data_IF_560235649364
#
_entry.id   IF_560235649364
#
_cell.length_a   1.000
_cell.length_b   1.000
_cell.length_c   1.000
_cell.angle_alpha   90.00
_cell.angle_beta   90.00
_cell.angle_gamma   90.00
#
_symmetry.space_group_name_H-M   'P 1'
#
loop_
_entity.id
_entity.type
_entity.pdbx_description
1 polymer ?
#
# COMPACT_ATOMS: atom_id res chain seq x y z
N UNK A 1 5.73 43.14 84.42
CA UNK A 1 5.58 42.45 85.57
C UNK A 1 5.24 41.15 85.32
N UNK A 2 6.15 40.05 85.31
CA UNK A 2 6.38 38.36 84.80
C UNK A 2 4.92 38.01 85.86
N UNK A 3 4.37 36.92 85.27
CA UNK A 3 5.01 35.98 84.67
C UNK A 3 4.34 34.52 83.34
N UNK A 4 5.35 34.14 82.99
CA UNK A 4 4.79 32.41 82.57
C UNK A 4 3.76 31.76 82.65
N UNK A 5 3.22 30.84 82.12
CA UNK A 5 3.23 29.46 82.20
C UNK A 5 2.94 28.72 80.92
N UNK A 6 3.89 27.65 80.90
CA UNK A 6 3.62 27.05 79.71
C UNK A 6 2.63 25.85 80.03
N UNK A 7 2.17 25.31 78.45
CA UNK A 7 0.94 24.02 78.92
C UNK A 7 1.57 23.52 77.56
N UNK A 8 2.30 22.13 77.33
CA UNK A 8 2.50 21.27 76.62
C UNK A 8 1.21 20.39 76.43
N UNK A 9 0.74 20.64 75.04
CA UNK A 9 -0.43 19.49 74.51
C UNK A 9 0.29 18.66 73.55
N UNK A 10 0.33 17.19 73.43
CA UNK A 10 0.98 16.86 72.79
C UNK A 10 -0.02 16.15 71.66
N UNK A 11 -0.37 16.90 70.74
CA UNK A 11 -1.47 16.79 69.30
C UNK A 11 -0.75 15.43 68.34
N UNK A 12 -1.18 14.38 68.36
CA UNK A 12 -0.72 13.34 67.57
C UNK A 12 -1.58 13.74 66.02
N UNK A 13 -0.76 13.87 65.25
CA UNK A 13 -0.66 14.68 63.97
C UNK A 13 -0.72 12.74 62.93
N UNK A 14 -1.89 12.73 62.35
CA UNK A 14 -2.25 11.59 61.76
C UNK A 14 -1.62 12.07 60.17
N UNK A 15 -0.69 11.49 59.73
CA UNK A 15 -0.51 11.91 58.58
C UNK A 15 -1.12 10.92 57.32
N UNK A 16 -2.43 11.69 56.54
CA UNK A 16 -3.38 10.74 55.88
C UNK A 16 -2.49 10.97 54.34
N UNK A 17 -1.32 10.22 54.06
CA UNK A 17 -0.89 9.84 52.31
C UNK A 17 -1.90 10.37 51.34
N UNK A 18 -2.22 11.49 51.31
CA UNK A 18 -3.09 11.44 50.04
C UNK A 18 -1.98 11.23 48.74
N UNK A 19 -2.02 10.11 48.05
CA UNK A 19 -1.32 9.78 46.68
C UNK A 19 -1.79 10.84 45.72
N UNK A 20 -1.72 11.69 45.69
CA UNK A 20 -2.19 12.32 44.34
C UNK A 20 -1.23 12.26 43.25
N UNK A 21 -1.94 10.77 42.33
CA UNK A 21 -1.63 11.09 41.01
C UNK A 21 -0.95 12.32 40.33
N UNK A 22 0.24 13.12 40.25
CA UNK A 22 0.31 14.06 39.50
C UNK A 22 1.33 12.85 38.21
N UNK A 23 0.56 12.89 37.49
CA UNK A 23 1.08 12.77 35.85
C UNK A 23 2.07 13.54 35.58
N UNK A 24 2.80 13.83 35.57
CA UNK A 24 3.95 14.07 34.89
C UNK A 24 4.00 12.97 33.50
N UNK A 25 3.97 13.95 32.45
CA UNK A 25 4.12 13.13 30.71
C UNK A 25 5.45 12.98 30.72
N UNK A 26 6.13 11.82 31.22
CA UNK A 26 6.96 11.39 30.78
C UNK A 26 6.71 9.85 30.26
N UNK A 27 6.09 9.34 29.95
CA UNK A 27 5.71 7.89 28.78
C UNK A 27 6.91 7.17 29.55
N UNK A 28 6.91 6.26 30.53
CA UNK A 28 7.63 4.87 30.34
C UNK A 28 7.31 4.38 28.95
N UNK A 29 9.20 3.99 28.50
CA UNK A 29 9.33 3.63 27.00
C UNK A 29 8.43 2.14 27.18
N UNK A 30 7.25 2.22 26.67
CA UNK A 30 6.97 0.08 26.62
C UNK A 30 8.28 -0.52 26.00
N UNK A 31 8.48 -1.17 26.80
CA UNK A 31 9.89 -2.03 26.30
C UNK A 31 8.52 -3.75 26.25
N UNK A 32 8.51 -4.51 24.69
CA UNK A 32 7.53 -5.30 24.71
C UNK A 32 8.55 -6.58 25.46
N UNK A 33 9.94 -6.84 25.66
CA UNK A 33 10.86 -7.61 26.27
C UNK A 33 10.10 -7.83 27.68
N UNK A 34 9.85 -6.81 28.46
CA UNK A 34 9.08 -6.44 29.82
C UNK A 34 7.77 -7.58 30.15
N UNK A 35 7.04 -7.67 29.20
CA UNK A 35 5.76 -8.15 29.11
C UNK A 35 5.71 -9.68 29.50
N UNK A 36 5.29 -10.35 30.37
CA UNK A 36 5.17 -11.44 30.64
C UNK A 36 3.78 -12.04 31.12
N UNK A 37 3.93 -13.54 31.25
CA UNK A 37 2.71 -14.05 31.43
C UNK A 37 1.72 -15.12 30.13
N UNK A 38 0.82 -15.07 30.31
CA UNK A 38 -0.23 -15.84 28.93
C UNK A 38 -0.22 -14.86 28.60
N UNK A 39 -0.74 -14.87 26.63
CA UNK A 39 -1.75 -14.09 25.87
C UNK A 39 -2.93 -13.89 26.25
N UNK A 40 -3.34 -12.72 26.11
CA UNK A 40 -4.72 -12.30 27.21
C UNK A 40 -5.23 -11.41 25.66
N UNK A 41 -6.13 -11.30 24.98
CA UNK A 41 -6.69 -10.64 24.20
C UNK A 41 -7.38 -9.21 24.74
N UNK A 42 -7.96 -9.41 26.62
CA UNK A 42 -8.40 -8.12 27.20
C UNK A 42 -7.09 -7.59 28.10
N UNK A 43 -5.94 -7.98 27.62
CA UNK A 43 -4.90 -7.50 28.34
C UNK A 43 -4.66 -5.97 28.87
N UNK A 44 -5.40 -4.71 27.32
CA UNK A 44 -5.50 -3.54 27.43
C UNK A 44 -6.54 -3.03 27.29
N UNK A 45 -7.66 -3.68 27.81
CA UNK A 45 -9.17 -3.30 27.73
C UNK A 45 -9.29 -2.48 28.49
N UNK A 46 -9.82 -1.39 28.27
CA UNK A 46 -10.22 0.09 28.41
C UNK A 46 -9.68 1.16 27.99
N UNK A 47 -8.25 0.78 27.31
CA UNK A 47 -7.30 1.47 26.28
C UNK A 47 -8.58 1.94 25.52
N UNK A 48 -8.11 3.54 24.61
CA UNK A 48 -8.46 3.97 22.96
C UNK A 48 -7.24 4.31 22.30
N UNK A 49 -6.90 3.52 21.46
CA UNK A 49 -5.55 3.59 20.25
C UNK A 49 -6.23 4.64 19.18
N UNK A 50 -5.14 5.57 18.82
CA UNK A 50 -5.29 5.72 17.25
C UNK A 50 -5.00 5.45 16.09
N UNK A 51 -5.45 5.51 15.57
CA UNK A 51 -5.47 4.80 14.14
C UNK A 51 -5.52 5.50 12.89
N UNK A 52 -4.56 5.71 12.16
CA UNK A 52 -4.17 6.19 11.03
C UNK A 52 -3.88 5.66 9.63
N UNK A 53 -5.17 5.75 8.90
CA UNK A 53 -4.88 4.75 7.75
C UNK A 53 -5.23 5.74 6.01
N UNK A 54 -4.99 5.49 5.32
CA UNK A 54 -5.36 6.35 3.74
C UNK A 54 -6.72 5.43 3.46
N UNK A 55 -7.13 5.91 2.93
CA UNK A 55 -8.64 5.61 2.16
C UNK A 55 -8.38 4.69 1.32
N UNK A 56 -8.44 3.90 0.74
CA UNK A 56 -8.44 2.43 0.33
C UNK A 56 -9.82 1.08 0.88
N UNK A 57 -10.01 0.35 -0.68
CA UNK A 57 -10.89 -0.75 -0.36
C UNK A 57 -10.50 -1.13 0.98
N UNK A 58 -9.55 -1.86 1.64
CA UNK A 58 -9.12 -2.55 2.85
C UNK A 58 -9.49 -1.90 3.90
N UNK A 59 -9.24 -0.36 3.95
CA UNK A 59 -9.50 0.36 5.11
C UNK A 59 -11.13 0.55 5.16
N UNK A 60 -11.80 0.78 4.47
CA UNK A 60 -13.59 0.65 4.24
C UNK A 60 -13.97 -0.46 4.55
N UNK A 61 -13.52 -2.18 4.19
CA UNK A 61 -13.73 -2.95 4.65
C UNK A 61 -13.45 -3.10 6.29
N UNK A 62 -12.45 -2.90 7.00
CA UNK A 62 -11.51 -2.41 8.04
C UNK A 62 -12.84 -2.12 8.91
N UNK A 63 -12.84 -0.62 8.85
CA UNK A 63 -14.06 0.31 9.54
C UNK A 63 -15.28 -0.66 9.33
N UNK A 64 -16.09 -1.11 9.00
CA UNK A 64 -17.39 -1.75 8.86
C UNK A 64 -17.09 -3.05 9.88
N UNK A 65 -16.04 -3.50 10.29
CA UNK A 65 -15.70 -4.30 11.06
C UNK A 65 -14.50 -4.47 12.89
N UNK A 66 -14.71 -2.88 12.82
CA UNK A 66 -14.08 -2.39 14.16
C UNK A 66 -14.96 -2.68 15.78
N UNK A 67 -16.39 -2.64 15.31
CA UNK A 67 -17.01 -3.32 16.61
C UNK A 67 -16.47 -4.93 16.75
N UNK A 68 -16.03 -5.69 15.97
CA UNK A 68 -15.34 -6.76 16.55
C UNK A 68 -14.51 -6.63 17.19
N UNK A 69 -13.33 -6.44 16.41
CA UNK A 69 -12.10 -5.72 17.67
C UNK A 69 -12.34 -5.07 18.95
N UNK A 70 -13.45 -4.11 19.25
CA UNK A 70 -13.85 -3.67 20.73
C UNK A 70 -14.28 -4.05 21.10
N UNK A 71 -14.98 -5.16 20.76
CA UNK A 71 -15.77 -6.58 21.48
C UNK A 71 -15.30 -7.36 22.27
N UNK A 72 -14.08 -8.15 21.12
CA UNK A 72 -13.21 -8.91 21.60
C UNK A 72 -12.09 -8.63 22.88
N UNK A 73 -11.81 -7.09 22.54
CA UNK A 73 -10.56 -6.68 23.47
C UNK A 73 -11.00 -5.92 24.32
N UNK A 74 -11.91 -4.89 24.14
CA UNK A 74 -12.40 -3.66 25.11
C UNK A 74 -11.32 -2.34 24.71
N UNK A 75 -11.06 -2.74 23.71
CA UNK A 75 -10.08 -1.52 23.39
C UNK A 75 -11.06 -0.69 22.52
N UNK A 76 -10.52 0.56 22.55
CA UNK A 76 -11.46 1.77 21.58
C UNK A 76 -11.10 1.93 20.53
N UNK A 77 -11.22 2.01 19.51
CA UNK A 77 -10.11 2.77 18.30
C UNK A 77 -10.67 4.27 17.35
N UNK A 78 -10.02 5.00 17.65
CA UNK A 78 -10.19 6.52 17.39
C UNK A 78 -9.65 6.53 16.15
N UNK A 79 -10.25 5.68 14.95
CA UNK A 79 -9.77 6.08 13.19
C UNK A 79 -9.58 7.35 12.93
N UNK A 80 -8.77 7.90 12.06
CA UNK A 80 -8.91 8.76 11.12
C UNK A 80 -8.22 8.16 9.50
N UNK A 81 -8.90 8.42 8.87
CA UNK A 81 -9.08 8.30 7.26
C UNK A 81 -8.91 9.53 6.84
N UNK A 82 -7.67 9.51 5.36
CA UNK A 82 -7.35 10.55 4.57
C UNK A 82 -7.23 9.93 2.79
N UNK A 83 -7.42 11.16 2.09
CA UNK A 83 -7.50 10.43 0.78
C UNK A 83 -6.15 10.48 1.01
N UNK A 84 -5.48 9.22 -0.21
CA UNK A 84 -4.14 9.37 -0.14
C UNK A 84 -2.78 10.08 -0.71
N UNK A 85 -3.12 11.35 -0.92
CA UNK A 85 -2.32 12.68 -1.23
C UNK A 85 -2.40 13.03 -0.22
N UNK A 86 -3.06 13.41 0.96
CA UNK A 86 -3.10 14.12 1.98
C UNK A 86 -3.18 12.99 3.48
N UNK A 87 -2.93 12.52 3.29
CA UNK A 87 -2.70 10.63 3.90
C UNK A 87 -1.16 11.12 4.18
N UNK A 88 -0.42 11.04 3.19
CA UNK A 88 1.56 10.96 3.40
C UNK A 88 1.79 12.01 4.29
N UNK A 89 1.36 13.41 3.68
CA UNK A 89 1.80 14.54 4.16
C UNK A 89 1.20 14.78 5.79
N UNK A 90 0.15 13.98 6.03
CA UNK A 90 -0.45 14.30 7.39
C UNK A 90 0.22 13.25 8.23
N UNK A 91 0.44 12.28 8.15
CA UNK A 91 0.87 10.89 8.56
C UNK A 91 2.28 11.07 8.83
N UNK A 92 3.72 11.61 7.77
CA UNK A 92 5.11 12.27 8.20
C UNK A 92 4.94 13.04 9.30
N UNK A 93 4.01 14.23 9.49
CA UNK A 93 3.82 14.89 10.48
C UNK A 93 3.60 14.52 11.73
N UNK A 94 2.27 13.57 11.71
CA UNK A 94 1.62 12.63 12.84
C UNK A 94 2.63 11.52 13.28
N UNK A 95 3.43 10.94 12.85
CA UNK A 95 4.49 10.11 13.53
C UNK A 95 5.88 10.45 13.81
N UNK A 96 6.01 12.04 13.70
CA UNK A 96 7.16 12.88 14.39
C UNK A 96 6.69 13.80 15.28
N UNK A 97 5.67 13.69 15.66
CA UNK A 97 4.80 14.55 17.13
C UNK A 97 4.45 13.80 18.14
N UNK A 98 4.31 14.53 19.17
CA UNK A 98 4.48 13.95 20.52
C UNK A 98 3.00 13.13 20.55
N UNK A 99 1.78 14.01 19.60
CA UNK A 99 0.53 12.77 19.57
C UNK A 99 0.43 11.92 18.39
N UNK A 100 1.30 11.53 18.13
CA UNK A 100 1.62 10.50 17.07
C UNK A 100 0.61 9.33 17.34
N UNK A 101 0.06 8.56 16.26
CA UNK A 101 -1.21 7.44 16.23
C UNK A 101 0.14 6.58 16.74
N UNK A 102 -1.11 5.74 17.42
CA UNK A 102 -0.53 4.22 18.04
C UNK A 102 -0.27 3.14 16.46
N UNK A 103 -1.19 3.30 15.86
CA UNK A 103 -0.94 2.76 14.35
C UNK A 103 -1.32 3.10 13.15
N UNK A 104 -0.63 3.17 12.25
CA UNK A 104 -0.99 3.65 11.10
C UNK A 104 0.23 2.50 9.70
N UNK A 105 -1.02 2.76 8.22
CA UNK A 105 -0.48 2.07 7.51
C UNK A 105 0.69 2.60 6.27
N UNK A 106 1.53 1.69 5.49
CA UNK A 106 2.33 2.57 4.71
C UNK A 106 2.90 1.64 3.82
N UNK A 107 2.81 2.38 2.30
CA UNK A 107 3.84 1.20 1.81
C UNK A 107 5.01 0.45 2.10
N UNK A 108 4.63 -0.83 1.48
CA UNK A 108 6.60 -1.54 1.62
C UNK A 108 7.56 -1.26 0.66
N UNK A 109 7.87 0.60 0.48
CA UNK A 109 8.72 0.50 -0.43
C UNK A 109 9.42 1.35 0.81
N UNK A 110 10.54 2.61 -0.45
CA UNK A 110 10.84 3.82 -0.09
C UNK A 110 10.58 4.26 1.41
N UNK A 111 9.24 4.58 1.57
CA UNK A 111 8.66 5.27 2.51
C UNK A 111 9.02 4.98 3.93
N UNK A 112 9.17 3.14 3.87
CA UNK A 112 9.57 2.59 5.12
C UNK A 112 10.95 3.00 5.60
N UNK A 113 11.99 2.77 4.69
CA UNK A 113 12.82 3.20 4.63
C UNK A 113 13.40 4.49 5.45
N UNK A 114 12.79 5.44 4.34
CA UNK A 114 12.67 6.62 5.01
C UNK A 114 12.21 6.77 6.78
N UNK A 115 11.26 6.27 6.74
CA UNK A 115 10.67 5.94 8.43
C UNK A 115 11.59 5.36 9.49
N UNK A 116 12.35 4.52 8.99
CA UNK A 116 13.20 3.57 9.51
C UNK A 116 14.90 4.57 9.92
N UNK A 117 15.18 5.54 9.05
CA UNK A 117 16.04 6.08 9.06
C UNK A 117 16.01 7.24 9.76
N UNK A 118 14.73 7.71 9.86
CA UNK A 118 14.34 8.62 11.07
C UNK A 118 13.89 8.30 12.64
N UNK A 119 14.02 7.13 12.51
CA UNK A 119 13.85 6.20 13.66
C UNK A 119 12.58 6.48 14.49
N UNK A 120 11.40 6.91 13.46
CA UNK A 120 9.88 7.09 13.57
C UNK A 120 9.03 5.74 13.96
N UNK A 121 9.63 4.67 13.09
CA UNK A 121 8.96 3.28 12.96
C UNK A 121 9.49 2.41 14.27
N UNK A 122 8.43 1.85 14.98
CA UNK A 122 8.66 0.96 16.18
C UNK A 122 8.79 -0.69 15.17
N UNK A 123 10.28 -1.32 15.53
CA UNK A 123 10.49 -2.85 15.14
C UNK A 123 9.64 -3.68 16.27
N UNK A 124 8.80 -4.22 15.14
CA UNK A 124 7.24 -5.50 15.28
C UNK A 124 8.15 -6.86 15.86
N UNK A 125 9.57 -6.77 15.83
CA UNK A 125 10.28 -8.46 15.59
C UNK A 125 10.09 -9.25 17.63
N UNK A 126 10.56 -8.14 18.17
CA UNK A 126 10.09 -8.09 19.94
C UNK A 126 8.77 -8.31 20.28
N UNK A 127 7.80 -7.91 19.57
CA UNK A 127 6.45 -8.19 20.25
C UNK A 127 6.16 -9.95 19.27
N UNK A 128 6.49 -9.88 18.23
CA UNK A 128 6.57 -11.61 17.57
C UNK A 128 6.99 -12.45 18.35
N UNK A 129 8.42 -12.37 19.14
CA UNK A 129 8.54 -13.32 19.98
C UNK A 129 8.49 -13.15 20.91
N UNK A 130 7.62 -12.34 21.81
CA UNK A 130 7.29 -12.26 22.97
C UNK A 130 5.59 -13.33 23.13
N UNK A 131 5.87 -14.54 23.31
CA UNK A 131 4.44 -15.29 23.52
C UNK A 131 2.99 -14.90 24.19
N UNK A 132 3.81 -13.62 25.40
CA UNK A 132 2.59 -12.49 26.32
C UNK A 132 2.03 -11.57 25.50
N UNK A 133 2.54 -11.34 24.24
CA UNK A 133 2.24 -10.44 23.34
C UNK A 133 1.79 -10.81 22.07
N UNK A 134 2.28 -12.02 21.79
CA UNK A 134 1.84 -12.76 20.11
C UNK A 134 0.53 -14.04 20.48
N UNK A 135 -0.70 -14.08 20.19
CA UNK A 135 -1.18 -14.94 19.70
C UNK A 135 -0.83 -16.86 19.06
N UNK A 136 -1.19 -17.59 20.25
CA UNK A 136 -0.41 -18.70 19.63
C UNK A 136 -0.99 -18.79 18.26
N UNK A 137 -1.99 -18.41 18.04
CA UNK A 137 -2.26 -18.71 16.28
C UNK A 137 -2.28 -18.04 15.43
N UNK A 138 -1.45 -17.06 15.67
CA UNK A 138 -0.98 -15.48 14.23
C UNK A 138 -0.36 -15.77 13.74
N UNK A 139 0.34 -17.25 13.73
CA UNK A 139 1.24 -17.75 12.59
C UNK A 139 2.19 -16.97 11.35
N UNK A 140 2.85 -15.84 11.49
CA UNK A 140 3.79 -14.70 11.13
C UNK A 140 4.54 -15.63 10.13
N UNK A 141 4.73 -16.69 10.42
CA UNK A 141 5.50 -17.33 9.06
C UNK A 141 4.61 -17.69 7.16
N UNK A 142 3.38 -17.27 7.73
CA UNK A 142 2.52 -17.71 6.75
C UNK A 142 2.27 -16.55 5.98
N UNK A 143 2.93 -15.97 6.24
CA UNK A 143 3.22 -14.44 5.41
C UNK A 143 4.19 -14.36 4.57
N UNK A 144 4.08 -14.80 2.93
CA UNK A 144 5.67 -14.61 2.66
C UNK A 144 6.72 -13.96 2.95
N UNK A 145 7.90 -14.62 3.05
CA UNK A 145 9.51 -14.39 3.35
C UNK A 145 10.11 -12.36 2.51
N UNK A 146 9.40 -12.80 0.90
CA UNK A 146 9.87 -11.51 0.45
C UNK A 146 9.03 -10.37 0.00
N UNK A 147 7.98 -10.29 0.87
CA UNK A 147 6.90 -9.54 0.94
C UNK A 147 7.80 -9.05 2.59
N UNK A 148 8.12 -9.02 3.44
CA UNK A 148 8.72 -8.91 4.60
C UNK A 148 10.04 -8.68 4.40
N UNK A 149 10.78 -8.59 3.79
CA UNK A 149 12.16 -8.63 3.73
C UNK A 149 12.15 -7.01 3.29
N UNK A 150 11.36 -6.60 2.79
CA UNK A 150 11.05 -4.82 1.96
C UNK A 150 11.00 -3.94 2.98
N UNK A 151 10.70 -4.67 4.25
CA UNK A 151 10.19 -3.64 6.16
C UNK A 151 11.43 -4.14 6.83
N UNK A 152 12.48 -5.60 6.68
CA UNK A 152 13.56 -5.83 7.03
C UNK A 152 14.63 -4.95 7.90
N UNK A 153 14.85 -4.22 8.67
CA UNK A 153 16.24 -3.69 8.90
C UNK A 153 16.82 -4.18 9.71
N UNK A 154 18.35 -3.73 10.24
CA UNK A 154 19.41 -4.16 11.20
C UNK A 154 19.29 -3.49 12.31
N UNK A 155 19.05 -4.16 13.40
CA UNK A 155 18.72 -3.39 15.06
C UNK A 155 20.39 -2.75 15.29
N UNK A 156 19.95 -2.24 16.29
CA UNK A 156 21.28 -1.64 16.93
C UNK A 156 22.35 -2.63 17.28
N UNK A 157 22.28 -3.75 17.52
CA UNK A 157 22.59 -5.51 17.58
C UNK A 157 23.26 -5.96 16.46
N UNK A 158 22.90 -5.88 15.21
CA UNK A 158 23.05 -6.08 13.97
C UNK A 158 21.74 -6.83 13.43
N UNK A 159 20.72 -7.47 14.72
CA UNK A 159 20.22 -8.38 14.13
C UNK A 159 18.60 -7.98 13.12
N UNK A 160 18.57 -8.65 12.40
CA UNK A 160 17.68 -7.97 11.37
C UNK A 160 15.67 -7.91 11.90
N UNK A 161 15.18 -6.64 12.15
CA UNK A 161 14.07 -6.82 12.36
C UNK A 161 13.38 -6.38 11.68
N UNK A 162 12.22 -6.72 11.58
CA UNK A 162 10.52 -6.80 11.10
C UNK A 162 9.83 -5.73 11.33
N UNK A 163 9.72 -4.45 10.83
CA UNK A 163 8.63 -3.02 10.78
C UNK A 163 7.53 -3.17 10.92
N UNK A 164 6.60 -4.09 9.64
CA UNK A 164 5.87 -4.12 8.84
C UNK A 164 4.95 -5.36 8.99
N UNK A 165 3.39 -5.54 9.00
CA UNK A 165 2.46 -6.46 8.61
C UNK A 165 1.94 -6.21 7.38
N UNK A 166 2.63 -7.14 6.50
CA UNK A 166 1.34 -6.92 4.77
C UNK A 166 -0.18 -7.01 5.39
N UNK A 167 -0.63 -5.86 4.79
CA UNK A 167 -2.05 -6.16 4.73
C UNK A 167 -2.73 -6.22 3.47
N UNK A 168 -2.01 -6.14 2.22
CA UNK A 168 -2.23 -5.86 1.04
C UNK A 168 -1.40 -6.25 -0.29
N UNK A 169 -1.53 -7.58 -1.25
CA UNK A 169 -0.39 -7.24 -2.14
C UNK A 169 -1.43 -7.01 -3.26
N UNK A 170 -0.91 -6.08 -4.23
CA UNK A 170 -1.90 -5.85 -5.35
C UNK A 170 -0.55 -6.31 -6.66
N UNK A 171 -1.35 -7.07 -7.57
CA UNK A 171 -0.73 -7.32 -9.31
C UNK A 171 -1.58 -6.32 -9.88
N UNK A 172 -0.48 -5.37 -10.83
CA UNK A 172 -1.14 -4.44 -12.31
C UNK A 172 -2.06 -5.67 -12.95
N UNK A 173 -3.13 -5.35 -13.00
CA UNK A 173 -3.51 -6.48 -14.51
C UNK A 173 -4.71 -5.84 -15.48
N UNK A 174 -5.13 -6.17 -16.56
CA UNK A 174 -5.97 -5.46 -17.41
C UNK A 174 -7.08 -5.88 -17.65
N UNK A 175 -8.05 -4.69 -16.81
CA UNK A 175 -9.43 -4.98 -16.75
C UNK A 175 -9.75 -4.47 -18.14
N UNK A 176 -10.91 -5.42 -18.89
CA UNK A 176 -11.82 -5.18 -20.03
C UNK A 176 -13.60 -5.00 -19.81
N UNK A 177 -14.03 -4.22 -20.23
CA UNK A 177 -15.17 -4.34 -20.61
C UNK A 177 -16.00 -5.08 -21.46
N UNK A 178 -16.50 -6.23 -21.03
CA UNK A 178 -17.04 -7.46 -21.85
C UNK A 178 -18.08 -6.94 -23.34
N UNK A 179 -18.63 -5.89 -23.05
CA UNK A 179 -20.17 -5.37 -23.87
C UNK A 179 -18.78 -4.72 -24.60
N UNK A 180 -18.17 -3.56 -24.82
CA UNK A 180 -17.55 -2.62 -25.52
C UNK A 180 -16.62 -3.61 -26.39
N UNK A 181 -16.04 -4.85 -25.89
CA UNK A 181 -14.95 -5.64 -26.59
C UNK A 181 -15.65 -6.17 -27.34
N UNK A 182 -17.14 -6.52 -26.87
CA UNK A 182 -17.79 -7.85 -28.03
C UNK A 182 -18.75 -6.62 -29.21
N UNK A 183 -18.55 -5.50 -28.61
CA UNK A 183 -19.40 -4.47 -29.61
C UNK A 183 -18.42 -4.22 -30.71
N UNK A 184 -16.97 -4.27 -30.03
CA UNK A 184 -16.25 -3.57 -31.13
C UNK A 184 -15.08 -4.43 -32.09
N UNK A 185 -15.03 -5.60 -31.08
CA UNK A 185 -13.77 -6.64 -31.53
C UNK A 185 -14.33 -8.13 -31.40
N UNK A 186 -15.56 -8.00 -31.39
CA UNK A 186 -16.65 -9.26 -31.99
C UNK A 186 -16.06 -10.47 -30.34
N UNK A 187 -15.62 -10.25 -29.32
CA UNK A 187 -15.35 -10.74 -28.13
C UNK A 187 -13.70 -11.18 -27.51
N UNK A 188 -13.06 -10.77 -28.60
CA UNK A 188 -11.59 -11.08 -29.13
C UNK A 188 -10.89 -10.12 -27.81
N UNK A 189 -10.18 -10.58 -27.05
CA UNK A 189 -9.64 -9.73 -26.46
C UNK A 189 -8.22 -9.77 -25.92
N UNK A 190 -7.12 -8.76 -26.89
CA UNK A 190 -5.96 -8.52 -27.15
C UNK A 190 -4.83 -9.11 -26.38
N UNK A 191 -3.93 -10.20 -26.84
CA UNK A 191 -3.37 -10.66 -25.66
C UNK A 191 -1.91 -10.36 -26.15
N UNK A 192 -1.65 -9.15 -26.93
CA UNK A 192 -0.10 -8.44 -27.02
C UNK A 192 -0.37 -7.27 -27.09
N UNK A 193 0.17 -6.52 -26.42
CA UNK A 193 0.34 -4.77 -26.63
C UNK A 193 -0.01 -4.07 -27.14
N UNK A 194 0.36 -4.88 -28.95
CA UNK A 194 0.29 -4.17 -29.83
C UNK A 194 -0.90 -3.65 -29.93
N UNK A 195 -1.56 -4.90 -30.32
CA UNK A 195 -3.00 -5.43 -30.46
C UNK A 195 -3.83 -4.09 -29.45
N UNK A 196 -3.61 -4.40 -28.15
CA UNK A 196 -4.55 -3.40 -27.30
C UNK A 196 -4.52 -2.32 -27.31
N UNK A 197 -3.13 -1.67 -28.05
CA UNK A 197 -3.19 -0.36 -28.72
C UNK A 197 -3.89 0.03 -29.97
N UNK A 198 -3.93 -0.74 -30.73
CA UNK A 198 -4.86 -0.60 -32.19
C UNK A 198 -6.66 -0.79 -32.04
N UNK A 199 -6.75 -1.90 -31.00
CA UNK A 199 -8.10 -2.16 -30.17
C UNK A 199 -8.49 -0.86 -29.15
N UNK A 200 -7.34 -0.32 -28.60
CA UNK A 200 -7.78 1.14 -27.97
C UNK A 200 -8.10 2.31 -28.33
N UNK A 201 -7.05 2.41 -29.80
CA UNK A 201 -7.57 2.98 -31.06
C UNK A 201 -9.03 3.13 -31.36
N UNK A 202 -8.85 2.08 -32.04
CA UNK A 202 -10.40 1.89 -33.03
C UNK A 202 -11.39 1.73 -31.95
N UNK A 203 -11.92 1.42 -30.97
CA UNK A 203 -12.89 1.60 -29.72
C UNK A 203 -12.92 3.44 -29.48
N UNK A 204 -12.07 3.97 -29.24
CA UNK A 204 -11.94 5.51 -29.68
C UNK A 204 -12.42 6.44 -30.77
N UNK A 205 -11.64 5.58 -31.93
CA UNK A 205 -12.16 6.13 -33.13
C UNK A 205 -13.83 6.10 -33.24
N UNK A 206 -14.57 4.98 -33.18
CA UNK A 206 -15.80 4.92 -34.02
C UNK A 206 -16.44 5.35 -31.97
N UNK A 207 -16.03 5.19 -31.01
CA UNK A 207 -16.65 5.71 -29.80
C UNK A 207 -17.40 7.41 -29.79
N UNK A 208 -16.68 8.02 -30.26
CA UNK A 208 -17.36 9.71 -31.01
C UNK A 208 -17.02 10.40 -29.52
N UNK A 209 -16.13 9.91 -28.47
CA UNK A 209 -16.05 10.79 -27.45
C UNK A 209 -17.38 10.32 -26.05
N UNK A 210 -18.13 9.48 -26.52
CA UNK A 210 -18.94 8.79 -25.52
C UNK A 210 -18.36 7.39 -24.74
N UNK A 211 -17.23 6.75 -25.04
CA UNK A 211 -16.51 5.69 -25.58
C UNK A 211 -15.00 5.73 -25.46
N UNK A 212 -14.25 5.28 -24.85
CA UNK A 212 -12.78 5.61 -24.54
C UNK A 212 -12.29 3.98 -24.95
N UNK A 213 -11.27 3.98 -25.60
CA UNK A 213 -10.24 2.85 -25.91
C UNK A 213 -9.70 2.33 -24.54
N UNK A 214 -8.97 3.54 -23.85
CA UNK A 214 -8.79 2.77 -22.54
C UNK A 214 -8.51 4.22 -21.72
N UNK A 215 -8.07 4.14 -20.57
CA UNK A 215 -7.99 5.06 -19.31
C UNK A 215 -6.62 4.58 -18.79
N UNK A 216 -5.63 5.66 -18.30
CA UNK A 216 -4.84 5.25 -17.45
C UNK A 216 -4.84 7.14 -16.45
N UNK A 217 -4.12 6.27 -15.48
CA UNK A 217 -3.60 7.46 -14.34
C UNK A 217 -2.88 8.32 -15.09
N UNK A 218 -3.06 9.76 -15.18
CA UNK A 218 -2.10 10.99 -15.74
C UNK A 218 -1.84 11.83 -14.98
N UNK A 219 -2.68 12.24 -13.65
CA UNK A 219 -2.35 13.14 -12.48
C UNK A 219 -0.62 13.38 -12.53
N UNK A 220 -0.07 14.54 -11.85
CA UNK A 220 1.23 14.12 -11.63
C UNK A 220 0.93 14.39 -9.58
N UNK A 221 1.08 12.77 -9.51
CA UNK A 221 0.90 11.91 -8.38
C UNK A 221 1.88 10.81 -8.13
N UNK A 222 2.39 10.77 -7.07
CA UNK A 222 3.37 9.84 -6.96
C UNK A 222 2.14 8.05 -7.47
N UNK A 223 1.51 8.20 -7.20
CA UNK A 223 0.48 6.81 -7.91
C UNK A 223 0.55 6.35 -9.00
N UNK A 224 0.74 7.50 -10.10
CA UNK A 224 1.05 7.43 -11.32
C UNK A 224 2.10 6.06 -11.57
N UNK A 225 3.32 6.60 -10.86
CA UNK A 225 3.94 5.59 -10.84
C UNK A 225 4.06 3.84 -10.98
N UNK A 226 2.98 3.70 -10.30
CA UNK A 226 2.67 2.25 -9.94
C UNK A 226 2.65 1.51 -10.56
N UNK A 227 0.78 2.13 -12.01
CA UNK A 227 0.90 1.47 -12.89
C UNK A 227 1.67 1.44 -13.93
N UNK A 228 2.26 2.28 -13.89
CA UNK A 228 3.30 2.72 -15.07
C UNK A 228 4.36 1.58 -14.57
N UNK A 229 4.82 1.55 -14.08
CA UNK A 229 6.00 0.50 -13.40
C UNK A 229 5.30 -0.90 -14.12
N UNK A 230 4.41 -0.68 -14.20
CA UNK A 230 3.79 -2.49 -14.32
C UNK A 230 3.49 -2.73 -16.04
N UNK A 231 3.12 -1.26 -16.26
CA UNK A 231 3.59 -1.43 -17.91
C UNK A 231 4.56 -1.32 -18.61
N UNK A 232 5.97 -0.83 -18.01
CA UNK A 232 7.12 -0.85 -18.43
C UNK A 232 7.43 -1.89 -17.72
N UNK A 233 7.59 -2.62 -16.92
CA UNK A 233 8.20 -4.25 -16.51
C UNK A 233 7.82 -5.02 -17.42
N UNK A 234 6.43 -4.78 -18.44
CA UNK A 234 6.08 -5.30 -19.34
C UNK A 234 7.04 -5.64 -20.48
N UNK A 235 7.76 -4.56 -20.80
CA UNK A 235 8.38 -4.81 -21.62
C UNK A 235 9.81 -5.18 -21.20
N UNK A 236 10.24 -5.59 -20.11
CA UNK A 236 11.70 -6.24 -19.58
C UNK A 236 11.72 -7.69 -19.70
N UNK A 237 12.90 -8.28 -20.27
CA UNK A 237 12.76 -9.34 -19.86
C UNK A 237 13.09 -10.57 -18.62
N UNK A 238 11.99 -11.16 -18.44
CA UNK A 238 11.99 -11.80 -17.36
C UNK A 238 13.40 -12.22 -16.66
N UNK A 239 13.96 -12.62 -17.55
CA UNK A 239 15.64 -13.45 -17.24
C UNK A 239 16.30 -11.68 -17.24
N UNK A 240 15.91 -10.60 -17.15
CA UNK A 240 16.95 -9.53 -16.73
C UNK A 240 16.71 -9.27 -15.29
N UNK A 241 18.18 -9.37 -15.16
CA UNK A 241 18.72 -9.48 -13.63
C UNK A 241 17.91 -8.04 -13.01
N UNK A 242 17.14 -7.95 -11.50
CA UNK A 242 17.13 -6.92 -11.31
C UNK A 242 17.56 -6.66 -9.75
N UNK A 243 18.06 -6.17 -9.61
CA UNK A 243 19.12 -5.88 -7.93
C UNK A 243 18.32 -4.63 -7.56
N UNK A 244 17.52 -5.19 -6.25
CA UNK A 244 17.31 -4.31 -4.97
C UNK A 244 18.35 -3.64 -4.42
N UNK A 245 19.07 -2.78 -4.07
CA UNK A 245 17.92 -1.93 -3.50
C UNK A 245 17.70 -0.81 -4.66
N UNK A 246 18.24 -0.82 -6.25
CA UNK A 246 17.82 -0.03 -7.09
C UNK A 246 16.70 -0.27 -8.10
N UNK A 247 16.51 -1.49 -7.75
CA UNK A 247 15.33 -1.97 -8.99
C UNK A 247 15.53 -1.71 -10.43
N UNK A 248 15.00 -1.67 -11.36
CA UNK A 248 15.06 -1.81 -12.83
C UNK A 248 15.68 -0.09 -13.05
N UNK A 249 15.48 0.51 -12.75
CA UNK A 249 15.72 2.42 -13.28
C UNK A 249 17.23 2.23 -12.92
N UNK A 250 18.06 1.53 -12.34
CA UNK A 250 19.50 1.80 -12.36
C UNK A 250 20.22 0.31 -12.55
N UNK A 251 21.52 0.35 -13.23
CA UNK A 251 22.53 -0.59 -13.12
C UNK A 251 23.28 -0.66 -12.12
N UNK A 252 22.88 -1.42 -10.69
CA UNK A 252 23.34 -1.51 -9.19
C UNK A 252 23.97 -0.50 -8.59
N UNK A 253 24.07 1.07 -9.03
CA UNK A 253 24.81 1.94 -8.14
C UNK A 253 23.56 3.34 -8.73
N UNK A 254 23.77 4.00 -8.09
CA UNK A 254 22.85 4.95 -7.65
C UNK A 254 23.24 6.55 -8.44
N UNK A 255 23.88 6.80 -8.90
CA UNK A 255 24.69 7.16 -10.31
C UNK A 255 24.64 6.44 -11.75
N UNK A 256 24.30 5.60 -12.06
CA UNK A 256 23.96 5.06 -13.14
C UNK A 256 22.70 4.56 -13.35
N UNK A 257 21.73 5.76 -13.37
CA UNK A 257 20.40 5.31 -13.92
C UNK A 257 20.21 4.88 -15.62
N UNK A 258 19.30 4.00 -15.91
CA UNK A 258 19.32 3.55 -17.00
C UNK A 258 17.86 4.08 -17.72
N UNK A 259 17.35 5.17 -17.59
CA UNK A 259 15.52 5.49 -18.10
C UNK A 259 15.91 5.80 -19.25
N UNK A 260 16.86 5.60 -20.20
CA UNK A 260 16.94 5.88 -21.57
C UNK A 260 17.45 4.52 -22.11
N UNK A 261 16.97 3.63 -20.91
CA UNK A 261 16.92 2.24 -21.87
C UNK A 261 15.99 2.12 -22.67
N UNK A 262 16.65 1.47 -24.21
CA UNK A 262 15.19 1.22 -25.18
C UNK A 262 14.13 0.35 -24.63
N UNK A 263 13.98 -0.70 -23.57
CA UNK A 263 12.96 -1.12 -23.44
C UNK A 263 12.11 -0.39 -22.51
N UNK A 264 12.69 0.36 -21.54
CA UNK A 264 11.74 1.21 -20.19
C UNK A 264 11.62 2.42 -21.43
N UNK A 265 12.11 2.67 -22.59
CA UNK A 265 11.46 3.65 -23.37
C UNK A 265 9.93 3.60 -23.71
N UNK A 266 10.54 1.50 -24.81
CA UNK A 266 9.17 1.69 -24.95
C UNK A 266 7.94 1.23 -23.56
N UNK A 267 8.07 0.63 -22.69
CA UNK A 267 7.09 0.70 -21.41
C UNK A 267 6.45 2.03 -21.76
N UNK A 268 7.27 2.76 -21.81
CA UNK A 268 6.62 4.01 -21.27
C UNK A 268 6.04 5.15 -22.55
N UNK A 269 6.51 4.83 -23.79
CA UNK A 269 5.57 4.88 -24.86
C UNK A 269 4.22 4.16 -24.79
N UNK A 270 4.22 2.71 -24.63
CA UNK A 270 3.23 2.07 -24.44
C UNK A 270 1.83 2.81 -23.64
N UNK A 271 2.34 3.21 -22.10
CA UNK A 271 1.73 3.51 -21.10
C UNK A 271 1.37 4.88 -22.01
N UNK A 272 2.09 6.34 -22.64
CA UNK A 272 1.56 6.94 -23.29
C UNK A 272 0.22 7.12 -24.26
N UNK A 273 0.37 6.29 -24.93
CA UNK A 273 0.06 5.58 -26.64
C UNK A 273 -1.46 5.19 -25.63
N UNK A 274 -1.59 4.49 -25.02
CA UNK A 274 -2.56 3.91 -24.17
C UNK A 274 -3.25 5.31 -23.50
N UNK A 275 -2.62 6.11 -22.72
CA UNK A 275 -3.57 7.12 -21.73
C UNK A 275 -3.85 8.61 -22.99
N UNK A 276 -3.58 8.59 -24.32
CA UNK A 276 -3.90 9.09 -25.60
C UNK A 276 -5.47 8.55 -25.55
N UNK A 277 -6.09 7.33 -25.82
CA UNK A 277 -7.11 6.81 -26.06
C UNK A 277 -8.18 6.71 -24.97
N UNK A 278 -7.80 7.94 -23.96
CA UNK A 278 -8.76 8.14 -22.63
C UNK A 278 -9.24 9.40 -22.82
N UNK A 279 -9.86 9.72 -22.05
CA UNK A 279 -10.31 11.44 -21.76
C UNK A 279 -9.65 12.50 -22.11
N UNK A 280 -10.01 13.76 -22.71
CA UNK A 280 -8.95 14.53 -22.44
C UNK A 280 -8.55 15.52 -21.40
N UNK A 281 -8.96 14.95 -20.29
CA UNK A 281 -8.60 15.99 -18.88
C UNK A 281 -7.83 14.49 -18.69
N UNK A 282 -7.08 14.07 -19.41
CA UNK A 282 -6.19 12.25 -19.16
C UNK A 282 -5.47 12.92 -17.84
N UNK A 283 -4.67 13.69 -18.56
CA UNK A 283 -3.34 14.42 -17.35
C UNK A 283 -3.43 14.85 -16.07
N UNK A 284 -5.13 15.02 -15.68
CA UNK A 284 -5.72 15.11 -14.16
C UNK A 284 -6.14 14.09 -13.78
N UNK A 285 -6.81 12.99 -14.09
CA UNK A 285 -7.21 12.24 -13.58
C UNK A 285 -6.05 10.81 -12.43
N UNK A 286 -6.67 10.74 -11.96
CA UNK A 286 -5.69 10.12 -10.61
C UNK A 286 -6.53 8.50 -10.37
N UNK A 287 -6.02 7.66 -9.53
CA UNK A 287 -6.85 6.30 -9.54
C UNK A 287 -8.13 5.82 -8.96
N UNK A 288 -8.84 7.33 -8.70
CA UNK A 288 -9.63 7.17 -8.37
C UNK A 288 -10.73 7.28 -9.17
N UNK A 289 -10.53 8.90 -10.33
CA UNK A 289 -11.29 9.10 -11.27
C UNK A 289 -11.12 8.24 -12.20
N UNK A 290 -9.91 7.33 -12.92
CA UNK A 290 -9.83 6.21 -14.01
C UNK A 290 -10.67 4.61 -13.23
N UNK A 291 -10.65 4.91 -12.28
CA UNK A 291 -11.49 3.52 -11.64
C UNK A 291 -13.15 3.81 -12.02
N UNK A 292 -13.26 4.93 -11.55
CA UNK A 292 -14.43 5.49 -11.60
C UNK A 292 -15.53 5.86 -13.06
N UNK A 293 -14.32 6.01 -13.93
CA UNK A 293 -14.62 5.90 -15.48
C UNK A 293 -14.54 4.45 -15.99
N UNK A 294 -14.30 3.46 -15.74
CA UNK A 294 -14.07 1.99 -15.90
C UNK A 294 -15.42 1.63 -15.04
N UNK A 295 -15.51 1.45 -14.11
CA UNK A 295 -17.09 1.36 -13.52
C UNK A 295 -18.63 2.02 -13.83
N UNK A 296 -18.15 3.30 -14.98
CA UNK A 296 -19.56 3.64 -15.58
C UNK A 296 -19.17 3.32 -17.04
N UNK A 297 -18.75 2.06 -17.39
CA UNK A 297 -18.91 1.40 -18.54
C UNK A 297 -18.60 2.30 -20.02
N UNK A 298 -17.96 3.20 -19.68
CA UNK A 298 -17.74 4.34 -21.03
C UNK A 298 -16.37 4.01 -21.21
N UNK A 299 -15.23 2.54 -20.82
CA UNK A 299 -14.01 2.49 -21.43
C UNK A 299 -13.88 1.00 -21.06
N UNK A 300 -12.96 0.76 -22.83
CA UNK A 300 -13.14 -0.86 -23.34
C UNK A 300 -11.80 -1.59 -22.34
N UNK A 301 -10.48 -0.72 -22.07
CA UNK A 301 -9.45 -1.49 -21.32
C UNK A 301 -8.91 -0.59 -20.13
N UNK A 302 -8.41 -0.98 -19.27
CA UNK A 302 -8.02 -0.51 -18.10
C UNK A 302 -6.80 -1.56 -17.15
N UNK A 303 -6.06 -1.01 -17.23
CA UNK A 303 -4.82 -0.97 -16.48
C UNK A 303 -4.32 -0.79 -15.04
N UNK A 304 -4.70 -1.62 -14.16
CA UNK A 304 -4.36 -0.76 -12.97
C UNK A 304 -4.47 -2.10 -11.89
N UNK A 305 -4.01 -1.54 -10.41
CA UNK A 305 -4.35 -2.81 -9.65
C UNK A 305 -5.36 -3.57 -9.13
N UNK A 306 -5.02 -4.83 -9.21
CA UNK A 306 -6.16 -5.80 -9.43
C UNK A 306 -7.26 -5.55 -7.57
N UNK A 307 -6.74 -4.99 -6.82
CA UNK A 307 -7.05 -4.22 -6.01
C UNK A 307 -8.75 -3.74 -6.09
N UNK A 308 -9.09 -3.39 -7.50
CA UNK A 308 -10.26 -2.53 -7.93
C UNK A 308 -11.05 -3.83 -8.53
N UNK A 309 -10.92 -4.80 -8.49
CA UNK A 309 -11.65 -5.82 -9.00
C UNK A 309 -13.05 -6.30 -8.48
N UNK A 310 -12.91 -6.55 -7.07
CA UNK A 310 -14.27 -6.62 -6.51
C UNK A 310 -15.20 -5.64 -6.54
N UNK A 311 -14.84 -4.35 -6.68
CA UNK A 311 -15.55 -3.04 -6.90
C UNK A 311 -16.41 -2.92 -8.15
N UNK A 312 -15.60 -3.39 -9.07
CA UNK A 312 -16.36 -3.29 -10.62
C UNK A 312 -17.49 -4.44 -10.49
N UNK A 313 -17.49 -5.88 -9.56
CA UNK A 313 -18.66 -6.78 -9.24
C UNK A 313 -19.98 -5.91 -8.37
N UNK A 314 -19.28 -4.99 -7.53
CA UNK A 314 -20.47 -4.46 -6.88
C UNK A 314 -21.85 -3.53 -7.42
N UNK A 315 -22.96 -3.77 -7.45
CA UNK A 315 -23.63 -3.30 -8.27
C UNK A 315 -24.13 -1.74 -7.37
N UNK A 316 -23.64 -1.55 -6.23
CA UNK A 316 -23.66 0.02 -5.39
C UNK A 316 -22.73 0.86 -6.00
N UNK A 317 -21.45 0.55 -6.87
CA UNK A 317 -20.04 1.19 -7.35
C UNK A 317 -20.48 1.34 -8.72
N UNK A 318 -20.39 0.25 -9.26
CA UNK A 318 -20.01 -0.20 -10.49
C UNK A 318 -21.76 -0.29 -11.25
N UNK A 319 -21.74 0.01 -12.71
CA UNK A 319 -22.69 -0.04 -13.72
C UNK A 319 -22.63 -1.17 -14.38
N UNK A 320 -21.23 -2.07 -14.74
CA UNK A 320 -20.89 -3.03 -15.43
C UNK A 320 -20.83 -4.42 -14.52
N UNK A 321 -21.76 -4.38 -13.41
CA UNK A 321 -21.47 -6.12 -12.53
C UNK A 321 -21.61 -7.10 -13.66
N UNK A 322 -20.54 -8.24 -13.44
CA UNK A 322 -20.81 -9.20 -14.34
C UNK A 322 -20.29 -9.21 -16.02
N UNK A 323 -19.71 -8.06 -16.29
CA UNK A 323 -19.43 -7.67 -17.38
C UNK A 323 -17.91 -7.14 -17.40
N UNK A 324 -17.78 -7.42 -16.49
CA UNK A 324 -15.92 -7.28 -16.91
C UNK A 324 -15.07 -8.10 -16.58
N UNK A 325 -14.27 -8.58 -17.79
CA UNK A 325 -13.28 -9.35 -17.95
C UNK A 325 -11.70 -9.40 -17.25
N UNK A 326 -10.90 -10.01 -16.90
CA UNK A 326 -9.78 -10.18 -16.37
C UNK A 326 -8.98 -10.89 -16.90
N UNK A 327 -7.58 -10.39 -16.51
CA UNK A 327 -6.57 -10.89 -17.51
C UNK A 327 -5.07 -10.23 -17.15
N UNK A 328 -4.19 -11.09 -17.64
CA UNK A 328 -2.55 -10.07 -17.44
C UNK A 328 -2.44 -9.25 -18.48
N UNK A 329 -1.38 -8.36 -17.59
CA UNK A 329 -1.26 -7.37 -19.10
C UNK A 329 -1.09 -7.90 -20.04
N UNK A 330 -1.33 -7.26 -21.33
CA UNK A 330 -0.99 -7.87 -22.73
C UNK A 330 0.26 -8.15 -23.26
N UNK A 331 1.16 -9.61 -23.46
CA UNK A 331 2.31 -9.40 -23.72
C UNK A 331 3.37 -8.03 -24.54
N UNK A 332 4.26 -7.95 -23.81
CA UNK A 332 5.26 -6.60 -25.02
C UNK A 332 6.11 -7.45 -25.97
N UNK A 333 7.15 -7.11 -26.29
CA UNK A 333 7.65 -7.04 -27.51
C UNK A 333 8.73 -8.21 -26.81
N UNK A 334 8.35 -8.61 -25.53
CA UNK A 334 9.06 -9.43 -25.08
C UNK A 334 8.37 -10.13 -24.03
N UNK A 335 8.83 -11.42 -23.34
CA UNK A 335 8.34 -11.78 -22.26
C UNK A 335 8.83 -11.14 -21.05
N UNK A 336 7.88 -10.14 -20.70
CA UNK A 336 8.03 -9.37 -19.60
C UNK A 336 7.36 -9.76 -18.14
N UNK A 337 7.21 -8.97 -17.29
CA UNK A 337 6.70 -9.41 -15.93
C UNK A 337 5.31 -8.01 -15.96
N UNK A 338 4.58 -8.02 -14.73
CA UNK A 338 4.18 -7.05 -14.05
C UNK A 338 4.81 -6.65 -12.93
N UNK A 339 3.88 -5.39 -12.20
CA UNK A 339 4.22 -5.33 -10.81
C UNK A 339 3.60 -5.39 -10.17
N UNK A 340 4.08 -5.49 -8.57
CA UNK A 340 3.37 -5.67 -7.23
C UNK A 340 3.34 -4.31 -6.71
N UNK A 341 2.28 -3.76 -6.07
CA UNK A 341 2.89 -2.79 -4.90
C UNK A 341 2.46 -3.51 -3.57
N UNK A 342 2.63 -3.25 -2.60
CA UNK A 342 1.80 -3.78 -0.91
C UNK A 342 2.02 -2.60 -0.08
N UNK A 343 0.93 -3.01 0.82
CA UNK A 343 0.73 -1.65 1.99
C UNK A 343 1.17 -2.49 3.14
N UNK A 344 1.97 -2.12 4.37
CA UNK A 344 1.87 -2.81 5.33
C UNK A 344 1.38 -1.70 6.50
N UNK A 345 0.94 -2.63 7.41
CA UNK A 345 0.62 -1.73 9.04
C UNK A 345 2.00 -1.83 10.00
N UNK A 346 1.68 -0.68 10.97
CA UNK A 346 3.05 -0.31 11.73
C UNK A 346 2.86 0.22 12.80
N UNK A 347 3.49 0.14 13.90
CA UNK A 347 3.34 1.12 15.07
C UNK A 347 3.83 2.32 14.88
N UNK A 348 3.90 3.20 15.49
CA UNK A 348 5.05 4.35 16.18
C UNK A 348 5.83 4.56 16.71
N UNK A 349 7.06 4.38 16.94
CA UNK A 349 8.12 4.72 17.39
C UNK A 349 8.03 5.72 18.87
N UNK A 350 6.87 6.46 18.47
CA UNK A 350 6.27 7.15 19.80
C UNK A 350 5.10 7.37 20.41
N UNK A 351 4.13 6.24 19.64
CA UNK A 351 2.87 5.26 19.90
C UNK A 351 2.87 5.54 21.75
N UNK A 352 2.13 5.98 21.93
CA UNK A 352 1.44 5.72 23.31
C UNK A 352 0.79 4.29 24.01
N UNK A 353 0.54 3.78 23.12
CA UNK A 353 -0.41 2.30 23.34
C UNK A 353 0.25 1.18 22.94
N UNK A 354 1.68 1.25 22.16
CA UNK A 354 1.92 0.14 21.54
C UNK A 354 1.57 -1.29 21.80
N UNK A 355 1.11 -1.69 23.17
CA UNK A 355 0.72 -3.44 23.22
C UNK A 355 -0.34 -3.39 22.85
N UNK A 356 -1.04 -2.81 22.90
CA UNK A 356 -2.68 -2.54 22.81
C UNK A 356 -2.79 -2.39 20.72
N UNK A 357 -2.00 -1.29 20.74
CA UNK A 357 -1.80 -1.37 18.88
C UNK A 357 -1.25 -2.29 18.36
N UNK A 358 -0.04 -3.19 18.80
CA UNK A 358 -0.18 -4.60 18.47
C UNK A 358 -0.89 -5.45 18.64
N UNK A 359 -1.88 -5.57 19.53
CA UNK A 359 -3.30 -6.33 19.25
C UNK A 359 -3.91 -5.75 18.31
N UNK A 360 -4.22 -4.93 18.30
CA UNK A 360 -5.12 -4.51 16.69
C UNK A 360 -4.32 -4.63 15.52
N UNK A 361 -3.08 -4.54 15.17
CA UNK A 361 -2.57 -5.37 14.00
C UNK A 361 -2.78 -6.48 13.75
N UNK A 362 -2.09 -7.65 15.08
CA UNK A 362 -2.65 -9.16 15.50
C UNK A 362 -4.30 -9.30 14.65
N UNK A 363 -5.24 -8.78 15.17
CA UNK A 363 -7.07 -8.97 14.98
C UNK A 363 -6.61 -8.36 13.00
N UNK A 364 -6.24 -7.23 12.64
CA UNK A 364 -6.27 -7.21 11.87
C UNK A 364 -6.05 -7.83 10.32
N UNK A 365 -4.71 -8.41 10.95
CA UNK A 365 -3.96 -9.64 9.84
C UNK A 365 -4.11 -10.69 10.30
N UNK A 366 -5.24 -11.01 11.11
CA UNK A 366 -5.61 -12.28 11.96
C UNK A 366 -5.53 -13.18 10.15
N UNK A 367 -5.57 -14.72 10.06
CA UNK A 367 -5.79 -15.22 8.97
C UNK A 367 -7.48 -15.16 8.50
N UNK A 368 -8.41 -15.12 9.54
CA UNK A 368 -9.22 -14.90 9.26
C UNK A 368 -9.96 -13.35 8.73
N UNK A 369 -9.06 -12.21 9.14
CA UNK A 369 -9.37 -10.92 8.44
C UNK A 369 -8.96 -10.23 7.06
N UNK A 370 -7.60 -11.31 7.18
CA UNK A 370 -6.83 -11.69 5.58
C UNK A 370 -7.74 -12.00 4.97
N UNK A 371 -8.25 -13.03 5.13
CA UNK A 371 -9.37 -13.52 3.79
C UNK A 371 -10.42 -12.97 4.21
N UNK A 372 -10.79 -12.59 4.93
CA UNK A 372 -12.26 -11.76 4.73
C UNK A 372 -12.05 -10.11 3.95
N UNK A 373 -10.75 -9.51 4.45
CA UNK A 373 -10.95 -8.04 3.42
C UNK A 373 -10.11 -8.24 2.53
N UNK A 374 -9.13 -9.61 2.20
CA UNK A 374 -8.68 -10.00 0.93
C UNK A 374 -9.80 -10.18 -0.21
N UNK A 375 -11.06 -10.84 -0.06
CA UNK A 375 -12.45 -10.68 -0.57
C UNK A 375 -12.87 -10.01 -1.21
N UNK A 376 -12.84 -8.55 -0.25
CA UNK A 376 -13.19 -7.39 -0.69
C UNK A 376 -12.19 -6.56 -1.81
N UNK A 377 -11.12 -6.72 -1.63
CA UNK A 377 -9.97 -5.94 -2.49
C UNK A 377 -9.17 -7.05 -3.14
N UNK A 378 -9.37 -8.02 -3.48
CA UNK A 378 -8.75 -9.19 -4.63
C UNK A 378 -7.62 -9.51 -4.39
N UNK A 379 -7.08 -8.87 -2.89
CA UNK A 379 -5.29 -9.39 -2.27
C UNK A 379 -5.40 -9.13 -0.74
N UNK A 380 -4.97 -10.54 -1.02
CA UNK A 380 -4.61 -11.16 0.62
C UNK A 380 -3.02 -11.95 0.54
N UNK A 381 -2.32 -11.25 1.45
CA UNK A 381 -1.20 -10.98 1.85
C UNK A 381 -0.61 -12.81 2.72
N UNK A 382 -1.65 -13.15 2.94
CA UNK A 382 -0.94 -14.45 3.50
C UNK A 382 -1.19 -15.45 2.39
N UNK A 383 -0.29 -16.67 2.77
CA UNK A 383 -0.55 -17.91 2.02
C UNK A 383 -1.27 -18.79 1.78
N UNK A 384 -2.02 -18.94 3.52
CA UNK A 384 -3.25 -19.73 3.49
C UNK A 384 -4.42 -19.30 3.07
N UNK A 385 -4.79 -17.85 2.71
CA UNK A 385 -5.64 -17.00 1.90
C UNK A 385 -6.13 -17.75 0.73
N UNK A 386 -5.21 -18.09 0.22
CA UNK A 386 -4.86 -19.20 -1.30
C UNK A 386 -5.98 -20.17 -1.37
N UNK A 387 -6.36 -20.91 -0.07
CA UNK A 387 -7.07 -22.04 -0.13
C UNK A 387 -8.40 -21.62 1.16
N UNK A 388 -8.57 -20.25 1.63
CA UNK A 388 -9.15 -20.34 2.54
C UNK A 388 -11.18 -19.74 1.65
N UNK A 389 -11.77 -20.51 1.71
CA UNK A 389 -13.20 -20.46 1.33
C UNK A 389 -13.95 -18.99 1.41
N UNK A 390 -13.11 -18.52 2.61
CA UNK A 390 -14.26 -17.12 2.27
C UNK A 390 -13.62 -15.83 1.69
N UNK A 391 -12.06 -16.05 1.29
CA UNK A 391 -11.07 -15.94 -0.23
C UNK A 391 -11.70 -16.41 -1.40
N UNK A 392 -11.44 -17.33 -1.43
CA UNK A 392 -11.55 -18.14 -2.78
C UNK A 392 -13.10 -18.17 -3.61
N UNK A 393 -14.10 -18.62 -2.64
CA UNK A 393 -15.15 -18.44 -3.16
C UNK A 393 -16.46 -16.62 -3.22
N UNK A 394 -15.63 -16.35 -3.00
CA UNK A 394 -15.56 -14.21 -3.42
C UNK A 394 -15.49 -13.94 -4.52
N UNK A 395 -14.25 -14.68 -4.92
CA UNK A 395 -13.76 -14.08 -6.16
C UNK A 395 -14.65 -14.94 -6.79
N UNK A 396 -14.40 -14.10 -8.49
CA UNK A 396 -14.95 -14.58 -9.67
C UNK A 396 -13.58 -15.82 -9.94
N UNK A 397 -13.69 -16.70 -11.28
CA UNK A 397 -12.54 -17.53 -11.21
C UNK A 397 -11.88 -16.83 -12.56
N UNK A 398 -12.37 -16.15 -13.08
CA UNK A 398 -11.59 -15.60 -14.24
C UNK A 398 -10.48 -14.32 -13.47
N UNK A 399 -11.27 -13.80 -12.36
CA UNK A 399 -10.53 -12.41 -11.97
C UNK A 399 -9.15 -13.57 -10.84
N UNK A 400 -9.55 -14.32 -10.13
CA UNK A 400 -8.66 -14.87 -9.44
C UNK A 400 -7.55 -15.88 -10.00
N UNK A 401 -7.77 -16.23 -11.33
CA UNK A 401 -7.16 -16.46 -12.37
C UNK A 401 -5.99 -15.50 -13.00
N UNK A 402 -6.17 -14.62 -13.73
CA UNK A 402 -5.88 -13.25 -13.74
C UNK A 402 -4.70 -12.69 -12.65
N UNK A 403 -5.24 -12.49 -11.69
CA UNK A 403 -4.25 -11.83 -10.49
C UNK A 403 -3.40 -13.36 -10.13
N UNK A 404 -3.80 -14.18 -9.96
CA UNK A 404 -2.69 -15.54 -9.44
C UNK A 404 -1.14 -15.52 -10.89
N UNK A 405 -1.99 -15.79 -12.06
CA UNK A 405 -0.67 -15.46 -13.34
C UNK A 405 -0.09 -14.30 -13.01
N UNK A 406 -0.82 -12.97 -12.71
CA UNK A 406 0.12 -12.14 -12.98
C UNK A 406 1.63 -11.90 -11.70
N UNK A 407 0.87 -12.48 -10.77
CA UNK A 407 1.54 -12.43 -9.34
C UNK A 407 2.68 -13.76 -9.54
N UNK A 408 2.77 -14.52 -10.45
CA UNK A 408 3.68 -15.74 -10.77
C UNK A 408 4.95 -15.35 -10.97
N UNK A 409 4.54 -14.44 -12.35
CA UNK A 409 5.88 -13.73 -12.94
C UNK A 409 6.32 -12.12 -12.31
N UNK A 410 5.84 -11.28 -11.29
CA UNK A 410 5.68 -10.09 -10.82
C UNK A 410 6.61 -10.25 -10.23
N UNK A 411 7.18 -8.48 -10.02
CA UNK A 411 8.75 -7.97 -10.01
C UNK A 411 7.74 -6.74 -9.10
N UNK A 412 8.64 -6.42 -7.42
CA UNK A 412 8.29 -5.31 -6.83
C UNK A 412 8.37 -3.69 -7.89
N UNK A 413 7.46 -2.85 -7.18
CA UNK A 413 7.20 -1.60 -8.41
C UNK A 413 8.41 -0.55 -7.10
N UNK A 414 8.92 -1.25 -6.17
CA UNK A 414 9.88 -0.93 -5.35
C UNK A 414 10.81 -0.69 -5.28
N UNK A 415 11.46 1.05 -4.93
CA UNK A 415 12.96 1.34 -5.05
C UNK A 415 13.63 1.19 -3.65
N UNK A 416 14.51 0.92 -2.77
CA UNK A 416 14.63 1.07 -1.66
C UNK A 416 15.71 2.29 -0.99
N UNK A 417 15.30 3.90 -0.98
CA UNK A 417 16.23 4.35 -1.26
C UNK A 417 15.27 6.14 0.03
N UNK A 418 16.34 6.19 0.57
CA UNK A 418 15.79 7.45 1.15
C UNK A 418 16.02 8.58 0.47
N UNK A 419 14.62 9.61 0.56
CA UNK A 419 14.60 10.49 -0.56
C UNK A 419 14.41 10.24 -1.91
N UNK A 420 13.97 8.89 -1.98
CA UNK A 420 13.19 8.61 -3.58
C UNK A 420 12.46 8.98 -4.10
N UNK A 421 11.34 9.99 -3.06
CA UNK A 421 10.37 10.84 -3.93
C UNK A 421 10.69 11.69 -4.79
N UNK A 422 12.55 12.24 -4.91
CA UNK A 422 12.58 13.00 -5.80
C UNK A 422 13.06 12.29 -7.03
N UNK A 423 13.54 11.15 -7.30
CA UNK A 423 13.61 10.44 -8.50
C UNK A 423 12.44 9.93 -8.85
N UNK A 424 11.45 9.78 -8.00
CA UNK A 424 10.14 9.50 -8.76
C UNK A 424 9.64 10.38 -9.28
N UNK A 425 9.68 11.48 -8.69
CA UNK A 425 9.16 12.52 -9.82
C UNK A 425 9.54 12.87 -11.05
N UNK A 426 11.14 12.54 -11.23
CA UNK A 426 11.34 12.88 -12.44
C UNK A 426 11.02 11.81 -13.23
N UNK A 427 10.46 10.66 -13.08
CA UNK A 427 9.84 9.50 -13.91
C UNK A 427 8.78 10.30 -14.48
N UNK A 428 7.47 10.43 -13.42
CA UNK A 428 6.48 11.07 -13.31
C UNK A 428 5.96 12.21 -14.28
N UNK A 429 7.29 13.24 -14.14
CA UNK A 429 7.49 14.39 -15.21
C UNK A 429 7.63 13.91 -16.33
N UNK A 430 8.26 13.46 -16.86
CA UNK A 430 8.91 12.09 -17.75
C UNK A 430 7.71 11.83 -18.90
N UNK A 431 7.12 11.00 -17.97
CA UNK A 431 5.51 10.66 -18.11
C UNK A 431 4.68 11.38 -19.09
N UNK A 432 4.31 12.65 -17.84
CA UNK A 432 3.56 13.55 -18.47
C UNK A 432 4.09 14.87 -19.36
N UNK A 433 5.51 14.56 -19.90
CA UNK A 433 6.37 15.08 -20.72
C UNK A 433 5.45 14.34 -22.45
N UNK A 434 6.03 13.20 -22.20
CA UNK A 434 5.35 12.24 -23.12
C UNK A 434 4.21 12.00 -23.54
N UNK A 435 2.97 12.10 -22.30
CA UNK A 435 1.56 11.73 -22.75
C UNK A 435 1.00 13.29 -23.63
N UNK A 436 1.62 14.34 -23.01
CA UNK A 436 1.94 15.84 -24.01
C UNK A 436 2.25 15.56 -25.44
N UNK A 437 2.95 14.90 -26.04
CA UNK A 437 3.25 14.81 -27.25
C UNK A 437 4.71 15.15 -27.40
N UNK A 438 5.86 14.97 -25.77
CA UNK A 438 7.30 14.69 -26.20
C UNK A 438 7.68 13.28 -27.15
N UNK A 439 8.71 13.53 -27.62
CA UNK A 439 9.81 12.41 -28.35
C UNK A 439 9.55 11.42 -26.68
N UNK A 440 9.63 10.23 -26.92
CA UNK A 440 9.70 8.87 -25.43
C UNK A 440 10.86 8.96 -25.47
N UNK A 441 12.11 9.10 -26.43
CA UNK A 441 13.58 9.20 -26.67
C UNK A 441 14.27 10.21 -25.62
N UNK A 442 13.65 11.24 -26.48
CA UNK A 442 14.18 12.86 -26.20
C UNK A 442 13.76 12.84 -24.38
N UNK A 443 12.96 12.62 -24.16
CA UNK A 443 12.26 12.80 -22.70
C UNK A 443 13.10 11.55 -22.00
N UNK A 444 13.01 10.61 -22.27
CA UNK A 444 13.99 9.64 -21.08
C UNK A 444 15.00 10.10 -21.49
N UNK A 445 15.87 10.11 -21.89
CA UNK A 445 17.44 10.70 -22.05
C UNK A 445 17.39 12.21 -21.02
N UNK A 446 16.95 12.29 -21.29
CA UNK A 446 16.60 14.01 -20.32
C UNK A 446 16.17 13.58 -18.88
N UNK A 447 15.60 12.63 -18.70
CA UNK A 447 15.17 11.86 -17.62
C UNK A 447 16.25 11.37 -16.99
N UNK A 448 17.01 10.64 -17.71
CA UNK A 448 18.10 10.38 -17.43
C UNK A 448 19.06 10.60 -16.76
N UNK A 449 19.66 11.94 -17.45
CA UNK A 449 20.59 13.15 -16.74
C UNK A 449 20.63 13.90 -15.76
N UNK A 450 18.85 14.04 -15.45
CA UNK A 450 18.27 14.50 -14.20
C UNK A 450 18.15 13.42 -13.06
N UNK A 451 18.26 12.62 -13.13
CA UNK A 451 17.96 11.92 -12.37
C UNK A 451 19.50 11.41 -11.35
N UNK A 452 20.27 11.59 -11.86
CA UNK A 452 21.78 11.64 -11.16
C UNK A 452 22.10 13.05 -9.88
N UNK A 453 20.95 14.07 -10.54
CA UNK A 453 20.90 15.27 -9.76
C UNK A 453 19.77 15.41 -8.89
N UNK A 454 18.54 15.17 -9.02
CA UNK A 454 17.75 14.47 -7.91
C UNK A 454 17.90 13.18 -6.48
N UNK A 455 18.84 12.66 -6.92
CA UNK A 455 19.10 12.05 -5.24
C UNK A 455 20.37 12.29 -5.25
N UNK A 456 21.15 13.39 -5.45
CA UNK A 456 21.83 14.22 -4.24
C UNK A 456 21.81 14.85 -3.35
#
# INVERSE_FOLDING_TARGET
>A
MMPNRKLAAAGLVAVVALGGCAGTGGGDSFDPNSVEGAFDWKRYEGTTISVMLSEHPWTDGLKERLGEFEAKTGIKVDLQTYTEDLYFDKMEQAVRSSSSPDVYMLPMDDTVVSQHSAGVIEPLTPYLENSALTAPDYDFADFPRGLIDSSTFPGADGKALDHQIPIVTEAYILFYNKDLVDQYEGGQVPTTMAALLESAKKITDAGSGDVFGSVMRGARTDTLRDTLTGVVLNQIPLDRKIDMPYNFWFDGAWDKPVLDDPQIVQGMSDYAELAKYGPANRLNLDWQDTTALFAQGKVAYYIDASTFGPMFENPAESKIPGRVGYATIPKGAVEGSTATWSWGINIAKNAGHKGAGWLFIQWATSKEMTATLGALTGAAPRLSSATDPIYVDALQAEFATAVADALETSRTSTVQREGWKAGAFVIVDAMMAIVSGGDPAEVMANANSEMVSALK
#
